data_IF_306481510605
#
_entry.id   IF_306481510605
#
_cell.length_a   1.000
_cell.length_b   1.000
_cell.length_c   1.000
_cell.angle_alpha   90.00
_cell.angle_beta   90.00
_cell.angle_gamma   90.00
#
_symmetry.space_group_name_H-M   'P 1'
#
loop_
_entity.id
_entity.type
_entity.pdbx_description
1 polymer ?
#
# COMPACT_ATOMS: atom_id res chain seq x y z
N UNK A 1 -9.99 20.84 3.65
CA UNK A 1 -9.14 21.39 2.34
C UNK A 1 -8.25 20.96 2.55
N UNK A 2 -7.43 20.13 1.01
CA UNK A 2 -6.09 19.60 1.14
C UNK A 2 -5.12 20.75 1.36
N UNK A 3 -4.23 20.77 2.19
CA UNK A 3 -3.19 21.39 2.09
C UNK A 3 -1.72 21.01 1.88
N UNK A 4 -1.38 21.73 0.61
CA UNK A 4 0.17 20.63 -0.19
C UNK A 4 1.45 21.74 0.34
N UNK A 5 2.07 21.20 0.81
CA UNK A 5 3.58 22.01 1.34
C UNK A 5 4.34 21.69 0.30
N UNK A 6 4.73 22.31 -0.16
CA UNK A 6 6.43 22.20 -1.46
C UNK A 6 7.86 22.71 -0.95
N UNK A 7 7.98 23.04 0.37
CA UNK A 7 9.06 23.52 0.66
C UNK A 7 10.17 22.64 1.20
N UNK A 8 10.31 21.35 0.83
CA UNK A 8 11.30 20.52 0.99
C UNK A 8 11.23 19.72 0.03
N UNK A 9 12.12 20.06 -1.05
CA UNK A 9 11.96 18.87 -2.35
C UNK A 9 13.24 18.06 -1.81
N UNK A 10 12.78 16.61 -2.21
CA UNK A 10 13.83 15.61 -1.74
C UNK A 10 14.85 16.00 -3.29
N UNK A 11 16.14 15.40 -2.46
CA UNK A 11 17.18 15.74 -3.36
C UNK A 11 17.18 14.36 -4.35
N UNK A 12 17.02 12.93 -4.19
CA UNK A 12 17.53 12.10 -5.14
C UNK A 12 15.85 11.58 -5.77
N UNK A 13 15.75 11.61 -6.84
CA UNK A 13 14.61 11.36 -7.84
C UNK A 13 15.30 11.59 -9.09
N UNK A 14 15.12 10.58 -10.16
CA UNK A 14 14.75 11.09 -11.05
C UNK A 14 13.64 10.66 -12.64
N UNK A 15 13.87 10.82 -13.87
CA UNK A 15 13.07 11.53 -14.79
C UNK A 15 12.17 10.08 -15.25
N UNK A 16 11.09 9.91 -15.49
CA UNK A 16 10.20 8.36 -15.98
C UNK A 16 10.56 8.18 -16.94
N UNK A 17 11.53 8.86 -17.50
CA UNK A 17 11.25 8.40 -19.21
C UNK A 17 10.41 8.02 -20.13
N UNK A 18 9.21 8.73 -19.91
CA UNK A 18 8.08 8.41 -20.76
C UNK A 18 7.36 7.36 -20.16
N UNK A 19 7.31 6.73 -19.03
CA UNK A 19 6.33 5.76 -18.58
C UNK A 19 5.55 6.36 -17.81
N UNK A 20 4.04 6.09 -18.05
CA UNK A 20 2.67 6.90 -17.68
C UNK A 20 2.36 6.29 -15.73
N UNK A 21 2.37 6.89 -15.28
CA UNK A 21 1.59 6.42 -14.24
C UNK A 21 0.75 5.95 -13.75
N UNK A 22 0.40 4.42 -13.48
CA UNK A 22 0.07 3.63 -12.98
C UNK A 22 -0.87 3.03 -11.73
N UNK A 23 0.16 3.50 -10.78
CA UNK A 23 -0.18 2.69 -9.38
C UNK A 23 -0.20 3.96 -8.57
N UNK A 24 -0.52 4.18 -7.35
CA UNK A 24 -0.55 4.68 -6.03
C UNK A 24 0.16 3.65 -4.85
N UNK A 25 1.15 4.04 -4.71
CA UNK A 25 1.70 2.96 -3.43
C UNK A 25 1.79 3.74 -1.79
N UNK A 26 1.41 3.30 -1.34
CA UNK A 26 1.42 3.51 0.08
C UNK A 26 2.05 3.05 0.82
N UNK A 27 2.72 3.55 1.74
CA UNK A 27 4.05 3.38 2.98
C UNK A 27 3.82 3.60 4.12
N UNK A 28 4.48 3.23 5.33
CA UNK A 28 4.78 3.95 6.34
C UNK A 28 5.99 3.98 6.70
N UNK A 29 6.54 5.24 7.41
CA UNK A 29 7.81 5.72 7.41
C UNK A 29 8.32 4.92 8.35
N UNK A 30 7.86 4.50 9.47
CA UNK A 30 8.57 3.71 10.79
C UNK A 30 9.62 4.45 11.64
N UNK A 31 8.77 6.25 11.52
CA UNK A 31 10.16 7.19 12.55
C UNK A 31 8.77 8.10 12.41
N UNK A 32 9.14 8.95 12.88
CA UNK A 32 8.65 10.31 13.34
C UNK A 32 8.30 11.61 12.67
N UNK A 33 8.02 12.57 12.12
CA UNK A 33 7.96 13.53 11.53
C UNK A 33 9.32 13.80 10.86
N UNK A 34 10.13 14.22 11.67
CA UNK A 34 11.54 15.05 11.58
C UNK A 34 12.28 14.04 10.65
N UNK A 35 12.38 12.76 11.61
CA UNK A 35 13.07 11.70 10.87
C UNK A 35 12.80 11.49 9.27
N UNK A 36 11.86 11.15 9.35
CA UNK A 36 10.85 11.03 8.03
C UNK A 36 10.87 11.82 6.87
N UNK A 37 11.00 12.91 7.09
CA UNK A 37 11.36 14.26 6.62
C UNK A 37 12.71 14.43 6.08
N UNK A 38 13.75 14.57 7.06
CA UNK A 38 14.93 13.99 6.81
C UNK A 38 15.72 13.18 5.72
N UNK A 39 15.24 11.47 5.90
CA UNK A 39 15.18 10.78 5.49
C UNK A 39 15.13 11.23 3.90
N UNK A 40 13.24 11.38 3.38
CA UNK A 40 12.90 11.38 2.16
C UNK A 40 13.91 12.56 0.87
N UNK A 41 14.23 13.75 1.91
CA UNK A 41 14.60 14.54 1.35
C UNK A 41 16.18 14.36 1.39
N UNK A 42 17.00 13.80 1.81
CA UNK A 42 18.70 13.98 2.08
C UNK A 42 19.28 12.57 1.95
N UNK A 43 18.67 11.01 1.99
CA UNK A 43 18.88 10.00 2.07
C UNK A 43 18.77 8.90 1.20
N UNK A 44 19.29 9.53 0.02
CA UNK A 44 18.93 8.26 -1.29
C UNK A 44 17.64 7.77 -1.21
N UNK A 45 16.78 7.91 -0.76
CA UNK A 45 15.64 7.35 -0.97
C UNK A 45 14.68 8.90 -1.02
N UNK A 46 13.36 8.87 -1.65
CA UNK A 46 11.94 9.69 -1.96
C UNK A 46 10.95 9.38 -2.07
N UNK A 47 9.88 10.11 -1.94
CA UNK A 47 8.62 9.82 -2.22
C UNK A 47 7.87 10.94 -2.73
N UNK A 48 6.86 10.69 -3.30
CA UNK A 48 6.52 11.69 -3.81
C UNK A 48 5.62 12.74 -2.62
N UNK A 49 4.64 12.51 -2.20
CA UNK A 49 4.41 13.05 -1.20
C UNK A 49 4.84 12.67 0.43
N UNK A 50 4.32 13.03 1.34
CA UNK A 50 4.91 12.50 2.85
C UNK A 50 3.54 13.20 3.59
N UNK A 51 2.89 12.56 4.59
CA UNK A 51 1.93 12.72 5.06
C UNK A 51 1.69 12.57 6.81
N UNK A 52 2.10 13.70 7.61
CA UNK A 52 2.24 13.82 8.93
C UNK A 52 1.37 12.89 9.93
N UNK A 53 1.63 11.97 11.05
CA UNK A 53 0.25 12.27 11.73
C UNK A 53 0.50 13.53 12.74
N UNK A 54 -0.77 13.98 12.91
CA UNK A 54 -1.26 15.47 13.35
C UNK A 54 -0.86 14.79 14.99
N UNK A 55 -0.91 14.04 15.64
CA UNK A 55 -0.72 13.60 16.84
C UNK A 55 0.36 12.97 17.58
N UNK A 56 1.24 13.43 16.31
CA UNK A 56 2.99 13.04 16.62
C UNK A 56 3.41 14.65 17.52
N UNK A 57 4.19 14.37 18.31
CA UNK A 57 4.43 15.32 19.00
C UNK A 57 6.04 16.22 18.24
N UNK A 58 6.59 15.19 17.43
CA UNK A 58 7.58 16.05 16.53
C UNK A 58 6.67 16.92 15.43
N UNK A 59 6.05 16.68 15.19
CA UNK A 59 5.08 17.50 14.17
C UNK A 59 4.55 19.03 14.51
N UNK A 60 4.01 18.90 15.41
CA UNK A 60 3.68 20.19 16.50
C UNK A 60 5.20 21.03 16.88
N UNK A 61 5.92 20.22 17.45
CA UNK A 61 7.32 21.06 17.83
C UNK A 61 7.91 22.08 16.65
N UNK A 62 7.38 21.36 15.14
CA UNK A 62 7.81 21.76 14.14
C UNK A 62 7.07 23.09 13.76
N UNK A 63 6.13 23.14 14.74
CA UNK A 63 5.20 24.53 14.23
C UNK A 63 4.66 24.30 13.21
N UNK A 64 3.52 23.32 12.72
CA UNK A 64 2.61 22.90 12.08
C UNK A 64 1.47 23.03 13.22
N UNK A 65 0.18 23.76 12.99
CA UNK A 65 -0.94 23.88 13.69
C UNK A 65 -2.02 23.24 13.29
N UNK A 66 -1.61 23.18 11.76
CA UNK A 66 -3.15 22.50 10.59
C UNK A 66 -2.20 21.12 10.07
N UNK A 67 -3.07 19.97 9.70
CA UNK A 67 -2.08 18.84 9.20
C UNK A 67 -1.87 19.40 7.86
N UNK A 68 -1.06 19.02 7.23
CA UNK A 68 -0.49 19.70 5.38
C UNK A 68 0.15 18.36 4.70
N UNK A 69 0.28 18.08 3.60
CA UNK A 69 0.98 17.29 3.03
C UNK A 69 2.26 17.82 2.58
N UNK A 70 2.99 17.05 2.59
CA UNK A 70 4.32 17.82 2.15
C UNK A 70 4.61 17.34 0.58
N UNK A 71 4.44 17.78 -0.67
CA UNK A 71 5.32 17.12 -1.53
C UNK A 71 6.90 17.03 -1.87
N UNK A 72 7.43 16.51 -1.88
CA UNK A 72 8.67 16.71 -1.74
C UNK A 72 9.41 15.96 -3.34
N UNK A 73 8.45 15.51 -4.04
CA UNK A 73 8.99 15.26 -5.51
C UNK A 73 8.02 15.42 -6.57
N UNK A 74 7.88 16.22 -7.64
CA UNK A 74 7.02 16.16 -8.41
C UNK A 74 6.49 14.55 -9.17
N UNK A 75 5.13 14.84 -9.40
CA UNK A 75 4.65 13.51 -9.71
C UNK A 75 4.68 13.21 -11.13
N UNK A 76 5.47 14.33 -12.18
CA UNK A 76 6.27 13.94 -13.94
C UNK A 76 7.25 13.20 -13.13
N UNK A 77 8.27 13.44 -12.02
CA UNK A 77 9.55 12.46 -11.81
C UNK A 77 9.59 11.31 -11.39
N UNK A 78 10.26 10.65 -11.27
CA UNK A 78 10.55 9.26 -10.39
C UNK A 78 11.07 9.39 -9.37
N UNK A 79 10.43 9.57 -8.17
CA UNK A 79 10.47 9.19 -7.22
C UNK A 79 10.93 7.46 -6.64
N UNK A 80 11.98 7.33 -5.80
CA UNK A 80 12.64 6.12 -5.00
C UNK A 80 12.34 5.46 -3.71
N UNK A 81 10.95 4.95 -3.57
CA UNK A 81 10.02 4.99 -2.89
C UNK A 81 9.55 3.13 -3.03
N UNK A 82 9.85 2.70 -3.86
CA UNK A 82 9.35 1.04 -3.95
C UNK A 82 10.66 0.08 -4.20
N UNK A 83 11.79 0.64 -4.47
CA UNK A 83 12.57 -0.24 -5.06
C UNK A 83 12.56 -1.38 -5.87
N UNK A 84 13.10 -2.13 -5.24
CA UNK A 84 12.95 -3.71 -6.14
C UNK A 84 11.49 -4.12 -5.73
N UNK A 85 10.71 -4.37 -6.41
CA UNK A 85 9.27 -4.49 -6.69
C UNK A 85 8.62 -5.14 -7.77
N UNK A 86 7.30 -5.44 -7.37
CA UNK A 86 6.66 -6.43 -8.56
C UNK A 86 4.72 -5.94 -8.27
N UNK A 87 4.39 -6.21 -9.64
CA UNK A 87 2.98 -5.61 -9.78
C UNK A 87 2.76 -6.15 -10.92
N UNK A 88 1.68 -6.64 -11.47
CA UNK A 88 0.64 -7.04 -12.83
C UNK A 88 1.63 -7.05 -14.17
N UNK A 89 2.62 -8.43 -13.34
CA UNK A 89 3.85 -8.65 -14.30
C UNK A 89 4.77 -7.52 -14.51
N UNK A 90 4.81 -6.63 -14.16
CA UNK A 90 5.91 -5.16 -14.27
C UNK A 90 7.00 -5.37 -12.59
N UNK A 91 8.37 -5.53 -13.27
CA UNK A 91 8.77 -5.38 -12.00
C UNK A 91 9.39 -3.50 -11.92
N UNK A 92 10.13 -3.02 -11.09
CA UNK A 92 10.89 -2.05 -10.43
C UNK A 92 9.44 -0.58 -10.82
N UNK A 93 8.51 -0.58 -9.83
CA UNK A 93 7.67 0.11 -10.18
C UNK A 93 7.74 1.39 -9.68
N UNK A 94 8.53 1.93 -9.79
CA UNK A 94 9.00 3.32 -9.24
C UNK A 94 8.81 4.59 -10.47
N UNK A 95 9.19 4.18 -11.80
CA UNK A 95 8.98 4.39 -12.66
C UNK A 95 7.49 4.34 -13.53
N UNK A 96 6.43 4.25 -12.51
CA UNK A 96 5.01 4.24 -12.63
C UNK A 96 4.32 4.27 -11.61
N UNK A 97 4.85 4.68 -10.55
CA UNK A 97 4.08 4.93 -9.28
C UNK A 97 4.45 6.08 -9.00
N UNK A 98 2.94 6.65 -8.04
CA UNK A 98 3.13 7.44 -7.22
C UNK A 98 3.50 7.10 -5.36
N UNK A 99 4.16 7.48 -4.76
CA UNK A 99 4.33 6.91 -3.66
C UNK A 99 3.84 8.16 -2.77
N UNK A 100 3.12 7.54 -1.55
CA UNK A 100 3.02 8.34 -0.76
C UNK A 100 3.42 7.54 0.46
N UNK A 101 4.25 8.41 1.41
CA UNK A 101 4.93 7.84 3.21
C UNK A 101 3.81 8.43 4.10
N UNK A 102 3.37 7.78 5.00
CA UNK A 102 2.33 7.99 5.99
C UNK A 102 2.94 7.74 7.02
N UNK A 103 3.07 9.16 8.17
CA UNK A 103 4.04 8.95 9.55
C UNK A 103 3.20 7.78 10.47
N UNK A 104 4.02 7.22 10.71
CA UNK A 104 3.34 5.71 11.58
C UNK A 104 4.62 5.10 12.24
N UNK A 105 4.26 4.91 13.49
CA UNK A 105 5.53 4.69 14.29
C UNK A 105 5.60 3.26 14.51
N UNK A 106 5.32 2.34 13.18
CA UNK A 106 5.40 0.84 13.10
C UNK A 106 6.92 0.38 13.21
N UNK A 107 6.76 -0.85 14.08
CA UNK A 107 8.55 -1.13 14.19
C UNK A 107 8.59 -2.89 13.84
N UNK A 108 9.87 -3.40 13.94
CA UNK A 108 9.77 -4.61 13.67
C UNK A 108 11.06 -4.89 15.26
N UNK A 109 10.55 -5.61 15.71
CA UNK A 109 11.49 -6.00 17.26
C UNK A 109 11.83 -7.36 16.92
N UNK A 110 12.80 -8.32 15.73
CA UNK A 110 13.11 -9.20 15.55
C UNK A 110 12.09 -10.12 15.07
N UNK A 111 10.80 -9.93 14.47
CA UNK A 111 9.93 -10.45 14.00
C UNK A 111 8.78 -10.18 14.84
N UNK A 112 8.70 -9.59 15.72
CA UNK A 112 7.45 -8.78 16.44
C UNK A 112 7.44 -7.56 15.90
N UNK A 113 5.60 -7.87 15.22
CA UNK A 113 5.76 -6.65 14.24
C UNK A 113 4.59 -5.41 15.60
N UNK A 114 4.91 -4.40 15.39
CA UNK A 114 3.98 -3.60 16.19
C UNK A 114 3.36 -2.40 15.04
N UNK A 115 2.13 -2.78 14.78
CA UNK A 115 1.81 -1.95 13.95
C UNK A 115 0.78 -0.74 14.19
N UNK A 116 1.03 0.81 14.94
CA UNK A 116 -0.04 2.01 15.93
C UNK A 116 -1.03 1.81 14.33
N UNK A 117 -2.37 2.57 14.85
CA UNK A 117 -3.45 2.95 14.35
C UNK A 117 -2.90 4.49 13.24
N UNK A 118 -3.77 4.27 12.46
CA UNK A 118 -3.71 5.71 11.86
C UNK A 118 -4.86 6.65 12.56
N UNK A 119 -4.53 7.73 12.91
CA UNK A 119 -5.51 8.81 12.93
C UNK A 119 -6.45 9.12 12.22
N UNK A 120 -7.59 9.49 12.57
CA UNK A 120 -8.94 9.97 11.88
C UNK A 120 -8.67 10.74 10.98
N UNK A 121 -7.97 12.19 11.33
CA UNK A 121 -7.80 13.41 10.65
C UNK A 121 -6.67 12.28 9.55
N UNK A 122 -5.88 12.17 9.52
CA UNK A 122 -4.66 11.12 8.44
C UNK A 122 -5.21 11.07 7.82
N UNK A 123 -5.91 9.85 8.04
CA UNK A 123 -7.24 8.98 7.11
C UNK A 123 -7.76 9.68 6.33
N UNK A 124 -8.15 10.94 6.82
CA UNK A 124 -9.38 11.77 5.49
C UNK A 124 -8.40 12.33 5.36
N UNK A 125 -7.05 12.98 5.60
CA UNK A 125 -6.37 14.20 4.86
C UNK A 125 -5.76 12.95 3.61
N UNK A 126 -5.46 11.30 3.65
CA UNK A 126 -4.98 10.55 2.72
C UNK A 126 -5.64 10.27 1.60
N UNK A 127 -7.35 9.72 2.15
CA UNK A 127 -8.18 10.03 1.44
C UNK A 127 -8.56 11.01 0.60
N UNK A 128 -8.61 12.29 0.62
CA UNK A 128 -8.48 13.45 0.09
C UNK A 128 -7.66 13.64 -1.42
N UNK A 129 -6.30 13.41 -0.34
CA UNK A 129 -4.82 13.32 -1.80
C UNK A 129 -5.20 12.47 -2.70
N UNK A 130 -5.49 10.62 -2.26
CA UNK A 130 -5.46 9.92 -2.96
C UNK A 130 -6.39 10.26 -4.42
N UNK A 131 -7.86 10.75 -3.80
CA UNK A 131 -8.57 11.03 -4.83
C UNK A 131 -8.27 12.64 -5.49
N UNK A 132 -7.61 13.03 -5.21
CA UNK A 132 -7.19 14.56 -6.24
C UNK A 132 -6.13 13.57 -7.23
N UNK A 133 -5.10 13.02 -6.64
CA UNK A 133 -4.29 12.12 -7.75
C UNK A 133 -4.92 11.11 -8.90
N UNK A 134 -6.19 9.91 -7.99
CA UNK A 134 -7.16 9.22 -9.07
C UNK A 134 -7.81 10.38 -10.26
N UNK A 135 -8.14 11.69 -9.43
CA UNK A 135 -8.60 12.41 -10.82
C UNK A 135 -7.83 13.10 -11.81
N UNK A 136 -6.58 12.94 -11.42
CA UNK A 136 -5.24 13.74 -12.24
C UNK A 136 -4.96 11.91 -13.14
N UNK A 137 -5.26 11.09 -12.80
CA UNK A 137 -4.80 9.81 -13.34
C UNK A 137 -5.64 8.79 -13.48
N UNK A 138 -6.78 9.30 -14.03
CA UNK A 138 -8.18 8.10 -14.15
C UNK A 138 -8.24 6.72 -14.55
N UNK A 139 -6.63 6.78 -15.45
CA UNK A 139 -6.01 4.97 -15.48
C UNK A 139 -5.58 4.19 -15.01
N UNK A 140 -5.52 4.48 -13.85
CA UNK A 140 -5.08 4.25 -11.98
C UNK A 140 -6.20 3.75 -11.98
N UNK A 141 -6.06 1.80 -11.94
CA UNK A 141 -7.25 0.55 -11.90
C UNK A 141 -7.21 1.09 -9.75
N UNK A 142 -8.24 0.46 -9.36
CA UNK A 142 -8.64 0.41 -8.13
C UNK A 142 -7.95 -0.73 -7.30
N UNK A 143 -7.38 -1.61 -8.42
CA UNK A 143 -6.59 -2.77 -7.99
C UNK A 143 -4.49 -2.51 -8.09
N UNK A 144 -4.58 -1.38 -8.25
CA UNK A 144 -3.42 -0.20 -8.74
C UNK A 144 -3.17 0.55 -8.06
N UNK A 145 -3.79 0.15 -6.60
CA UNK A 145 -3.69 1.24 -5.46
C UNK A 145 -3.10 0.50 -4.08
N UNK A 146 -2.15 0.24 -3.78
CA UNK A 146 -1.29 -0.85 -3.48
C UNK A 146 -0.37 -0.11 -2.27
N UNK A 147 -0.49 -1.46 -1.13
CA UNK A 147 0.74 -1.42 -0.27
C UNK A 147 2.02 -1.67 -0.67
N UNK A 148 3.12 -1.22 -0.26
CA UNK A 148 4.04 -1.70 -0.70
C UNK A 148 4.74 -3.15 -0.35
N UNK A 149 3.98 -3.55 1.00
CA UNK A 149 3.92 -5.32 1.13
C UNK A 149 3.44 -5.53 0.02
N UNK A 150 2.40 -5.14 -0.68
CA UNK A 150 1.69 -5.65 -2.12
C UNK A 150 2.41 -6.39 -2.83
N UNK A 151 3.58 -5.07 -3.45
CA UNK A 151 4.64 -5.16 -4.62
C UNK A 151 6.10 -5.41 -4.26
N UNK A 152 5.82 -5.83 -2.74
CA UNK A 152 7.33 -6.02 -2.22
C UNK A 152 7.18 -6.91 -1.08
N UNK A 153 6.28 -8.43 -1.02
CA UNK A 153 6.12 -9.28 0.31
C UNK A 153 6.85 -9.43 0.83
N UNK A 154 8.14 -9.67 0.40
CA UNK A 154 9.55 -10.54 0.51
C UNK A 154 10.46 -9.73 1.52
N UNK A 155 10.36 -8.39 1.51
CA UNK A 155 10.79 -7.59 2.02
C UNK A 155 10.14 -6.46 3.30
N UNK A 156 9.12 -6.35 2.79
CA UNK A 156 8.41 -4.99 3.41
C UNK A 156 7.01 -5.87 3.95
N UNK A 157 6.07 -4.32 5.06
CA UNK A 157 5.30 -4.85 5.61
C UNK A 157 4.25 -3.32 5.77
N UNK A 158 5.04 -2.41 5.12
CA UNK A 158 4.54 -1.13 5.08
C UNK A 158 3.07 -1.28 4.15
N UNK A 159 1.55 -0.53 3.99
CA UNK A 159 1.56 0.27 5.66
C UNK A 159 1.21 -0.69 6.67
N UNK A 160 1.07 -1.54 6.56
CA UNK A 160 0.58 -3.16 7.65
C UNK A 160 -0.81 -2.94 7.47
N UNK A 161 -1.76 -3.30 8.11
CA UNK A 161 -2.74 -4.06 8.55
C UNK A 161 -3.64 -3.28 9.21
N UNK A 162 -3.10 -2.06 10.41
CA UNK A 162 -3.56 -1.03 10.50
C UNK A 162 -4.48 -0.03 9.60
N UNK A 163 -3.47 0.18 8.14
CA UNK A 163 -4.16 0.81 7.31
C UNK A 163 -5.49 0.54 7.19
N UNK A 164 -6.84 1.19 7.27
CA UNK A 164 -8.52 0.92 7.29
C UNK A 164 -8.45 0.66 5.69
N UNK A 165 -7.68 -0.13 5.04
CA UNK A 165 -8.27 -0.58 3.59
C UNK A 165 -10.08 -0.28 3.00
N UNK A 166 -10.50 -0.86 4.02
CA UNK A 166 -12.65 -0.96 3.78
C UNK A 166 -12.71 0.62 3.19
N UNK A 167 -12.20 1.22 4.69
CA UNK A 167 -12.90 2.85 4.62
C UNK A 167 -12.35 3.63 3.31
N UNK A 168 -10.96 3.45 2.77
CA UNK A 168 -10.34 3.78 1.75
C UNK A 168 -11.28 2.78 0.34
N UNK A 169 -11.69 2.24 -0.09
CA UNK A 169 -12.84 1.29 -0.60
C UNK A 169 -14.27 2.13 -0.63
N UNK A 170 -14.19 2.35 0.28
CA UNK A 170 -15.88 2.80 0.97
C UNK A 170 -15.62 4.21 0.32
N UNK A 171 -14.57 5.08 0.33
CA UNK A 171 -14.38 6.35 -0.12
C UNK A 171 -14.15 6.57 -1.66
N UNK A 172 -14.11 5.21 -2.45
CA UNK A 172 -13.80 5.11 -3.70
C UNK A 172 -12.10 4.86 -4.05
N UNK A 173 -11.57 4.69 -3.24
CA UNK A 173 -9.89 4.17 -3.42
C UNK A 173 -9.78 2.78 -2.96
N UNK A 174 -9.04 2.41 -4.50
CA UNK A 174 -8.54 1.07 -4.34
C UNK A 174 -9.44 -0.12 -4.59
N UNK A 175 -9.30 -1.62 -4.16
CA UNK A 175 -9.91 -2.71 -4.61
C UNK A 175 -10.53 -3.35 -3.14
N UNK A 176 -11.59 -3.43 -3.32
CA UNK A 176 -12.10 -4.50 -2.39
C UNK A 176 -13.32 -5.85 -2.56
N UNK A 177 -13.41 -6.76 -2.24
CA UNK A 177 -14.40 -7.99 -2.51
C UNK A 177 -15.94 -7.20 -2.17
N UNK A 178 -16.80 -8.29 -3.24
CA UNK A 178 -17.80 -7.81 -2.84
C UNK A 178 -18.56 -9.27 -1.66
N UNK A 179 -18.84 -8.40 -0.31
CA UNK A 179 -18.88 -9.70 0.89
C UNK A 179 -20.10 -10.93 0.30
N UNK A 180 -20.69 -10.82 -0.78
CA UNK A 180 -22.34 -11.56 -1.29
C UNK A 180 -20.87 -13.18 -2.14
N UNK A 181 -20.34 -12.70 -2.96
CA UNK A 181 -19.49 -13.24 -3.77
C UNK A 181 -18.22 -13.74 -2.38
N UNK A 182 -17.64 -13.16 -1.58
CA UNK A 182 -16.93 -13.84 -0.79
C UNK A 182 -17.37 -14.83 0.15
N UNK A 183 -18.93 -14.79 0.56
CA UNK A 183 -19.41 -15.68 1.28
C UNK A 183 -19.73 -16.77 0.45
N UNK A 184 -19.85 -16.54 -1.22
CA UNK A 184 -20.10 -18.04 -1.56
C UNK A 184 -18.77 -18.96 -1.80
N UNK A 185 -17.76 -18.38 -1.97
CA UNK A 185 -16.55 -18.69 -2.01
C UNK A 185 -15.87 -19.23 -0.75
N UNK A 186 -16.80 -18.51 0.22
CA UNK A 186 -16.35 -19.14 2.04
C UNK A 186 -16.97 -20.72 2.14
N UNK A 187 -18.04 -20.93 1.58
CA UNK A 187 -19.24 -22.07 1.91
C UNK A 187 -18.49 -23.00 1.06
N UNK A 188 -18.16 -22.86 0.05
CA UNK A 188 -16.88 -23.68 -1.08
C UNK A 188 -15.62 -23.98 -0.78
N UNK A 189 -14.78 -23.28 -0.13
CA UNK A 189 -13.79 -23.64 0.46
C UNK A 189 -13.83 -24.23 2.16
N UNK A 190 -15.19 -24.30 2.86
CA UNK A 190 -15.11 -24.65 4.11
C UNK A 190 -14.91 -26.47 3.78
N UNK A 191 -15.02 -26.97 2.68
CA UNK A 191 -15.11 -28.70 1.97
C UNK A 191 -14.33 -28.88 1.58
N UNK A 192 -13.38 -28.20 1.66
CA UNK A 192 -11.36 -28.32 0.86
C UNK A 192 -11.28 -26.73 0.51
N UNK A 193 -9.59 -26.73 0.42
CA UNK A 193 -9.39 -25.58 -0.04
C UNK A 193 -8.98 -26.04 -1.80
N UNK A 194 -9.00 -25.00 -2.13
CA UNK A 194 -9.10 -25.47 -3.95
C UNK A 194 -6.94 -25.87 -4.39
N UNK A 195 -6.48 -26.49 -4.59
CA UNK A 195 -5.01 -27.29 -5.25
C UNK A 195 -4.27 -26.13 -5.11
N UNK A 196 -3.24 -25.81 -4.52
CA UNK A 196 -1.93 -24.81 -4.24
C UNK A 196 -1.37 -24.23 -5.53
N UNK A 197 -1.53 -25.41 -6.79
CA UNK A 197 -0.91 -24.47 -8.16
C UNK A 197 -2.63 -23.35 -8.64
N UNK A 198 -3.50 -23.72 -8.19
CA UNK A 198 -4.64 -22.72 -8.63
C UNK A 198 -4.58 -21.37 -7.71
N UNK A 199 -4.26 -21.53 -6.47
CA UNK A 199 -4.41 -20.45 -5.58
C UNK A 199 -3.38 -19.89 -6.11
N UNK A 200 -2.27 -20.04 -6.76
CA UNK A 200 -0.82 -19.47 -7.01
C UNK A 200 -0.94 -18.86 -8.33
N UNK A 201 -1.92 -19.28 -9.30
CA UNK A 201 -2.76 -18.70 -10.56
C UNK A 201 -3.13 -17.81 -10.10
N UNK A 202 -4.19 -17.81 -9.14
CA UNK A 202 -5.11 -16.82 -8.51
C UNK A 202 -4.28 -15.23 -7.82
N UNK A 203 -3.45 -15.54 -7.32
CA UNK A 203 -2.47 -14.33 -7.03
C UNK A 203 -1.68 -13.70 -8.02
N UNK A 204 -0.92 -14.38 -9.22
CA UNK A 204 -0.40 -14.05 -9.61
C UNK A 204 -1.52 -13.34 -11.03
N UNK A 205 -2.76 -14.27 -10.97
CA UNK A 205 -3.89 -13.25 -11.84
C UNK A 205 -4.29 -12.00 -11.09
N UNK A 206 -4.19 -11.96 -10.04
CA UNK A 206 -4.46 -10.41 -9.03
C UNK A 206 -3.66 -9.65 -9.55
N UNK A 207 -2.24 -10.17 -9.38
CA UNK A 207 -1.63 -8.85 -9.60
C UNK A 207 -0.19 -9.45 -9.09
N UNK A 208 0.07 -10.29 -7.94
CA UNK A 208 1.28 -10.63 -6.93
C UNK A 208 2.05 -11.13 -7.58
N UNK A 209 3.42 -10.55 -7.01
CA UNK A 209 4.67 -11.94 -8.22
C UNK A 209 4.61 -13.03 -7.69
N UNK A 210 5.26 -14.33 -8.53
CA UNK A 210 5.03 -15.80 -7.94
C UNK A 210 5.78 -15.86 -6.83
N UNK A 211 5.59 -16.92 -5.76
CA UNK A 211 6.34 -17.05 -5.02
C UNK A 211 7.17 -18.32 -5.28
N UNK A 212 8.36 -18.24 -4.90
CA UNK A 212 9.46 -19.28 -5.18
C UNK A 212 9.86 -20.15 -4.56
N UNK A 213 9.13 -20.21 -3.47
CA UNK A 213 9.16 -21.46 -2.13
C UNK A 213 8.42 -21.51 -1.26
N UNK A 214 8.38 -21.86 -0.06
CA UNK A 214 7.25 -22.19 0.86
C UNK A 214 7.14 -20.99 1.53
N UNK A 215 8.09 -20.08 2.00
CA UNK A 215 8.77 -18.70 2.92
C UNK A 215 7.87 -17.68 2.00
N UNK A 216 8.19 -17.63 0.76
CA UNK A 216 7.65 -16.50 0.02
C UNK A 216 6.15 -16.63 -0.36
N UNK A 217 5.68 -17.88 -0.26
CA UNK A 217 4.30 -18.10 -0.39
C UNK A 217 3.52 -17.63 1.06
N UNK A 218 4.08 -17.74 2.00
CA UNK A 218 3.59 -17.69 3.21
C UNK A 218 3.58 -16.13 3.55
N UNK A 219 4.77 -15.36 2.86
CA UNK A 219 5.34 -13.56 3.16
C UNK A 219 4.15 -13.26 2.74
N UNK A 220 3.79 -13.43 1.49
CA UNK A 220 2.81 -13.25 0.18
C UNK A 220 1.48 -13.44 0.97
N UNK A 221 1.24 -14.42 1.17
CA UNK A 221 -0.19 -14.66 1.70
C UNK A 221 -0.50 -13.46 2.91
N UNK A 222 0.75 -13.54 3.48
CA UNK A 222 0.59 -12.66 4.75
C UNK A 222 0.26 -11.28 4.47
N UNK A 223 0.93 -10.48 3.28
CA UNK A 223 0.75 -9.36 2.93
C UNK A 223 -0.67 -8.92 2.36
N UNK A 224 -1.38 -9.85 1.66
CA UNK A 224 -2.49 -10.30 0.91
C UNK A 224 -3.73 -9.64 2.65
N UNK A 225 -3.07 -10.78 3.15
CA UNK A 225 -4.04 -10.56 4.56
C UNK A 225 -3.83 -9.43 5.27
N UNK A 226 -3.03 -8.71 5.40
CA UNK A 226 -2.89 -7.47 5.88
C UNK A 226 -3.55 -6.32 4.94
N UNK A 227 -4.06 -6.44 3.80
CA UNK A 227 -4.63 -5.69 2.79
C UNK A 227 -6.02 -5.69 3.20
N UNK A 228 -6.52 -6.94 3.03
CA UNK A 228 -7.83 -7.85 2.56
C UNK A 228 -8.55 -8.07 3.74
N UNK A 229 -7.68 -8.84 4.67
CA UNK A 229 -8.41 -9.46 6.14
C UNK A 229 -7.05 -8.87 6.82
N UNK A 230 -7.07 -8.15 7.57
CA UNK A 230 -6.48 -7.05 8.89
C UNK A 230 -6.63 -7.83 10.20
N UNK A 231 -7.80 -8.60 10.27
CA UNK A 231 -7.95 -8.81 11.93
C UNK A 231 -7.00 -10.20 11.90
N UNK A 232 -6.63 -10.95 11.14
CA UNK A 232 -5.55 -12.27 11.33
C UNK A 232 -4.65 -12.48 9.80
N UNK A 233 -3.92 -11.86 9.69
CA UNK A 233 -2.53 -11.97 9.02
C UNK A 233 -1.65 -12.91 9.25
N UNK A 234 -1.94 -14.04 9.69
CA UNK A 234 -0.77 -15.12 10.15
C UNK A 234 0.37 -15.33 8.98
N UNK A 235 -0.38 -15.37 7.37
CA UNK A 235 0.46 -16.34 6.51
C UNK A 235 0.24 -17.24 6.24
N UNK A 236 -0.95 -18.05 6.79
CA UNK A 236 -1.70 -19.40 6.88
C UNK A 236 -2.72 -18.79 5.88
N UNK A 237 -2.45 -20.03 4.79
CA UNK A 237 -3.45 -19.88 4.17
C UNK A 237 -4.73 -20.34 4.33
N UNK A 238 -6.22 -19.93 3.77
CA UNK A 238 -7.66 -20.46 4.76
C UNK A 238 -8.21 -20.56 3.66
N UNK A 239 -9.35 -20.96 4.48
CA UNK A 239 -10.88 -21.01 3.48
C UNK A 239 -11.18 -19.55 3.27
N UNK A 240 -11.00 -18.59 4.24
CA UNK A 240 -11.26 -17.17 4.20
C UNK A 240 -10.19 -16.61 3.28
N UNK A 241 -9.50 -16.69 3.22
CA UNK A 241 -7.91 -16.15 2.30
C UNK A 241 -8.58 -16.31 1.11
N UNK A 242 -8.82 -17.83 0.84
CA UNK A 242 -8.87 -17.98 -0.66
C UNK A 242 -10.23 -17.83 -1.14
N UNK A 243 -11.07 -17.55 -0.05
CA UNK A 243 -12.57 -16.98 -0.57
C UNK A 243 -12.52 -15.15 -0.97
N UNK A 244 -11.82 -14.51 -0.22
CA UNK A 244 -11.81 -13.11 -0.42
C UNK A 244 -10.57 -13.34 -1.92
N UNK A 245 -9.37 -13.81 -2.04
CA UNK A 245 -8.47 -13.78 -3.24
C UNK A 245 -9.80 -14.45 -4.73
N UNK A 246 -10.62 -15.11 -4.54
CA UNK A 246 -11.28 -15.32 -5.63
C UNK A 246 -12.40 -14.09 -5.81
N UNK A 247 -13.07 -14.14 -5.11
CA UNK A 247 -14.25 -12.75 -4.94
C UNK A 247 -13.35 -11.69 -5.84
N UNK A 248 -11.90 -11.17 -5.01
CA UNK A 248 -11.18 -10.26 -5.56
C UNK A 248 -10.75 -10.63 -7.56
N UNK A 249 -10.59 -11.69 -7.58
CA UNK A 249 -9.95 -12.13 -8.83
C UNK A 249 -11.59 -11.82 -10.20
N UNK A 250 -12.86 -12.45 -9.64
CA UNK A 250 -14.22 -12.36 -9.74
C UNK A 250 -14.40 -10.72 -10.61
N UNK A 251 -14.25 -9.91 -9.08
CA UNK A 251 -14.82 -8.65 -9.80
C UNK A 251 -13.68 -7.98 -10.32
N UNK A 252 -12.70 -8.23 -10.12
CA UNK A 252 -11.63 -6.91 -11.50
C UNK A 252 -11.23 -7.87 -12.52
N UNK A 253 -10.51 -9.49 -12.53
CA UNK A 253 -9.78 -9.62 -13.42
C UNK A 253 -10.74 -10.78 -14.15
N UNK A 254 -11.97 -10.47 -13.96
CA UNK A 254 -12.87 -11.72 -15.08
C UNK A 254 -12.75 -13.35 -14.65
N UNK A 255 -13.15 -14.06 -13.73
CA UNK A 255 -12.88 -15.65 -13.65
C UNK A 255 -13.90 -16.12 -14.67
#
# INVERSE_FOLDING_TARGET
MLVIDSSFPAKDFNQRNGEPVRQVILHYTAAPFKSSLHSLTQEGVSAHYLLPDPDEPGYRAAGYDELRVFRLVDEGARAWHAGVSHWGGRDNLNSRSIGIEIVNLARDDGGVFTFPAYGEEQVDVLIALVRDILGRYPQIEPVDVLGHSDVAYWRKSDPGPSLPWQCLFEAGIGAWFEPATRAMYQRRFCLGLPPEVEVERAFQRFGYKPAWNRQSFELRTRAFQMHFRSRDYCGVLDGETCAILYALNERYRGL
#
